data_IF_226814076298
#
_entry.id   IF_226814076298
#
_cell.length_a   1.000
_cell.length_b   1.000
_cell.length_c   1.000
_cell.angle_alpha   90.00
_cell.angle_beta   90.00
_cell.angle_gamma   90.00
#
_symmetry.space_group_name_H-M   'P 1'
#
loop_
_entity.id
_entity.type
_entity.pdbx_description
1 polymer ?
#
# COMPACT_ATOMS: atom_id res chain seq x y z
N UNK A 1 20.93 -15.34 -15.47
CA UNK A 1 19.33 -15.07 -15.62
C UNK A 1 19.22 -13.73 -15.69
N UNK A 2 18.67 -12.85 -16.53
CA UNK A 2 17.91 -11.72 -16.90
C UNK A 2 16.46 -11.61 -15.68
N UNK A 3 16.41 -10.21 -15.21
CA UNK A 3 15.56 -9.52 -14.24
C UNK A 3 14.74 -8.79 -14.84
N UNK A 4 13.50 -8.83 -14.55
CA UNK A 4 12.55 -7.63 -15.25
C UNK A 4 11.56 -7.61 -13.79
N UNK A 5 11.06 -6.26 -14.20
CA UNK A 5 9.65 -5.85 -13.51
C UNK A 5 8.68 -5.14 -14.57
N UNK A 6 7.11 -4.99 -14.06
CA UNK A 6 6.36 -4.33 -14.97
C UNK A 6 5.83 -3.27 -14.52
N UNK A 7 6.26 -2.30 -14.93
CA UNK A 7 5.95 -0.84 -14.13
C UNK A 7 5.26 -0.09 -14.70
N UNK A 8 3.97 0.93 -14.98
CA UNK A 8 3.42 2.17 -15.60
C UNK A 8 3.48 3.27 -14.72
N UNK A 9 3.85 2.57 -13.52
CA UNK A 9 3.97 3.80 -12.39
C UNK A 9 4.33 5.21 -12.28
N UNK A 10 3.97 5.99 -12.33
CA UNK A 10 4.32 7.58 -12.24
C UNK A 10 4.78 7.91 -10.83
N UNK A 11 6.28 8.68 -10.60
CA UNK A 11 6.27 8.92 -9.31
C UNK A 11 5.59 10.27 -9.12
N UNK A 12 4.06 10.10 -8.83
CA UNK A 12 3.15 11.27 -8.39
C UNK A 12 3.17 11.61 -6.76
N UNK A 13 4.03 13.17 -7.08
CA UNK A 13 4.15 13.81 -5.48
C UNK A 13 2.77 14.35 -4.92
N UNK A 14 1.71 13.89 -5.49
CA UNK A 14 0.66 14.25 -5.02
C UNK A 14 -0.32 13.10 -4.62
N UNK A 15 0.48 11.57 -4.76
CA UNK A 15 -0.23 10.70 -4.23
C UNK A 15 0.25 9.65 -3.24
N UNK A 16 -0.31 9.78 -1.81
CA UNK A 16 0.56 8.85 -1.17
C UNK A 16 0.20 7.41 -1.27
N UNK A 17 -0.69 7.14 -1.96
CA UNK A 17 -1.30 5.19 -2.50
C UNK A 17 -0.26 4.57 -3.29
N UNK A 18 0.70 5.73 -4.17
CA UNK A 18 1.58 4.78 -5.00
C UNK A 18 3.15 4.44 -4.31
N UNK A 19 3.20 5.15 -2.95
CA UNK A 19 4.43 5.01 -2.38
C UNK A 19 5.03 3.66 -2.45
N UNK A 20 4.35 2.80 -1.72
CA UNK A 20 4.64 1.39 -1.71
C UNK A 20 5.60 0.70 -3.39
N UNK A 21 4.46 0.94 -3.93
CA UNK A 21 4.89 0.36 -5.35
C UNK A 21 6.04 1.04 -5.94
N UNK A 22 6.24 2.22 -5.91
CA UNK A 22 7.70 3.31 -6.25
C UNK A 22 8.56 2.55 -5.35
N UNK A 23 8.45 2.91 -4.16
CA UNK A 23 9.29 2.18 -3.66
C UNK A 23 10.27 0.22 -3.67
N UNK A 24 9.36 -0.07 -3.98
CA UNK A 24 9.64 -1.67 -4.77
C UNK A 24 10.09 -1.87 -6.02
N UNK A 25 9.88 -0.58 -6.53
CA UNK A 25 10.60 -0.21 -8.18
C UNK A 25 12.14 -0.24 -8.04
N UNK A 26 12.09 1.00 -7.05
CA UNK A 26 13.80 1.73 -6.78
C UNK A 26 14.37 0.85 -5.87
N UNK A 27 13.93 -0.49 -5.11
CA UNK A 27 14.72 -1.86 -4.96
C UNK A 27 15.13 -2.92 -5.80
N UNK A 28 13.84 -2.96 -7.02
CA UNK A 28 14.10 -3.99 -7.93
C UNK A 28 15.00 -3.15 -8.71
N UNK A 29 15.22 -2.24 -8.88
CA UNK A 29 15.98 -1.03 -9.82
C UNK A 29 17.69 -1.19 -9.09
N UNK A 30 17.87 -1.12 -7.92
CA UNK A 30 18.86 -1.03 -7.46
C UNK A 30 19.42 -2.65 -7.25
N UNK A 31 18.44 -3.91 -7.63
CA UNK A 31 18.90 -5.04 -7.58
C UNK A 31 19.16 -5.69 -8.96
N UNK A 32 19.55 -4.90 -9.76
CA UNK A 32 19.46 -4.91 -11.12
C UNK A 32 18.25 -5.67 -11.81
N UNK A 33 17.01 -5.47 -11.71
CA UNK A 33 15.31 -5.28 -12.33
C UNK A 33 15.45 -4.45 -13.15
N UNK A 34 15.10 -4.85 -14.68
CA UNK A 34 14.89 -3.56 -15.81
C UNK A 34 13.41 -3.77 -15.60
N UNK A 35 13.16 -2.57 -15.89
CA UNK A 35 11.23 -2.11 -16.23
C UNK A 35 11.12 -2.59 -17.72
N UNK A 36 10.29 -3.31 -17.82
CA UNK A 36 10.15 -3.65 -19.04
C UNK A 36 8.96 -2.70 -19.77
N UNK A 37 7.79 -1.85 -18.71
CA UNK A 37 6.94 -1.12 -18.79
C UNK A 37 7.14 -0.02 -19.27
N UNK A 38 6.34 1.03 -19.74
CA UNK A 38 6.67 2.55 -19.73
C UNK A 38 5.65 3.29 -19.15
N UNK A 39 6.60 3.88 -17.95
CA UNK A 39 6.00 4.87 -17.13
C UNK A 39 5.29 6.01 -17.81
N UNK A 40 4.13 6.46 -17.22
CA UNK A 40 3.45 7.45 -17.83
C UNK A 40 2.09 7.81 -16.97
N UNK A 41 1.86 9.15 -16.68
CA UNK A 41 0.94 9.81 -15.90
C UNK A 41 -0.29 9.90 -16.73
N UNK A 42 -0.88 9.54 -17.46
CA UNK A 42 -1.97 9.61 -18.72
C UNK A 42 -2.88 8.82 -17.29
N UNK A 43 -4.19 9.76 -16.87
CA UNK A 43 -5.30 8.72 -15.91
C UNK A 43 -6.55 8.68 -17.55
N UNK A 44 -6.96 7.53 -17.79
CA UNK A 44 -8.03 7.52 -18.51
C UNK A 44 -8.28 8.29 -20.12
N UNK A 45 -7.42 8.65 -20.49
CA UNK A 45 -7.18 9.31 -22.14
C UNK A 45 -7.25 8.09 -23.04
N UNK A 46 -7.46 8.55 -24.22
CA UNK A 46 -6.88 7.72 -25.33
C UNK A 46 -5.43 7.64 -25.28
N UNK A 47 -4.64 8.74 -25.18
CA UNK A 47 -3.14 8.42 -24.58
C UNK A 47 -2.50 7.53 -24.02
N UNK A 48 -3.61 7.56 -22.54
CA UNK A 48 -3.66 6.44 -21.64
C UNK A 48 -3.80 5.00 -22.41
N UNK A 49 -4.29 4.76 -22.84
CA UNK A 49 -4.39 3.21 -23.91
C UNK A 49 -3.25 3.34 -24.70
N UNK A 50 -3.10 4.61 -25.88
CA UNK A 50 -1.79 4.23 -26.59
C UNK A 50 -0.30 3.81 -25.60
N UNK A 51 -0.34 4.68 -24.52
CA UNK A 51 0.75 4.33 -23.48
C UNK A 51 0.81 2.78 -23.29
N UNK A 52 0.02 2.25 -22.70
CA UNK A 52 -0.63 1.31 -22.33
C UNK A 52 0.07 -0.21 -23.58
N UNK A 53 -0.49 0.07 -24.47
CA UNK A 53 -0.68 -1.15 -25.66
C UNK A 53 1.56 -0.46 -25.99
N UNK A 54 1.93 0.44 -25.94
CA UNK A 54 3.01 0.47 -26.36
C UNK A 54 3.58 -0.10 -25.02
N UNK A 55 3.54 0.07 -23.58
CA UNK A 55 4.55 -0.49 -22.69
C UNK A 55 4.01 -2.16 -22.35
N UNK A 56 2.84 -2.59 -23.26
CA UNK A 56 2.76 -4.08 -23.49
C UNK A 56 3.48 -4.79 -24.66
N UNK A 57 3.66 -3.97 -25.75
CA UNK A 57 4.38 -4.49 -26.61
C UNK A 57 5.85 -4.18 -26.30
N UNK A 58 6.10 -3.32 -25.38
CA UNK A 58 8.25 -3.36 -25.08
C UNK A 58 7.70 -4.67 -24.35
N UNK A 59 7.01 -4.84 -23.29
CA UNK A 59 7.52 -6.03 -22.28
C UNK A 59 7.48 -7.14 -23.46
N UNK A 60 6.37 -7.38 -24.57
CA UNK A 60 6.58 -8.57 -25.14
C UNK A 60 8.13 -9.12 -25.90
N UNK A 61 8.22 -7.06 -26.19
CA UNK A 61 10.09 -7.49 -26.65
C UNK A 61 11.07 -7.72 -26.46
N UNK A 62 10.87 -7.30 -24.79
CA UNK A 62 12.12 -6.78 -23.95
C UNK A 62 12.27 -8.00 -23.49
N UNK A 63 11.70 -8.82 -22.69
CA UNK A 63 11.59 -9.97 -21.60
C UNK A 63 12.24 -11.71 -22.70
N UNK A 64 13.32 -11.58 -21.90
CA UNK A 64 14.32 -12.76 -22.59
C UNK A 64 13.90 -14.16 -22.47
N UNK A 65 13.98 -15.42 -22.51
CA UNK A 65 13.82 -16.59 -22.52
C UNK A 65 14.38 -17.30 -21.30
N UNK A 66 14.01 -17.56 -20.44
CA UNK A 66 14.59 -18.00 -18.83
C UNK A 66 15.07 -17.33 -18.11
N UNK A 67 13.88 -15.97 -17.90
CA UNK A 67 14.50 -14.83 -16.87
C UNK A 67 13.25 -15.15 -15.91
N UNK A 68 13.52 -14.12 -15.32
CA UNK A 68 12.39 -13.72 -13.65
C UNK A 68 11.46 -12.36 -14.67
N UNK A 69 10.10 -12.31 -13.82
CA UNK A 69 9.68 -11.51 -14.29
C UNK A 69 8.82 -10.71 -13.25
N UNK A 70 9.21 -9.76 -12.44
CA UNK A 70 8.25 -9.22 -11.25
C UNK A 70 6.82 -8.19 -11.67
N UNK A 71 5.95 -8.90 -11.01
CA UNK A 71 4.82 -7.88 -10.72
C UNK A 71 4.28 -7.58 -9.76
N UNK A 72 3.74 -6.23 -9.79
CA UNK A 72 3.31 -5.44 -8.85
C UNK A 72 1.81 -5.56 -8.46
N UNK A 73 1.11 -6.31 -7.79
CA UNK A 73 -0.51 -6.90 -8.15
C UNK A 73 -1.44 -5.57 -7.10
N UNK A 74 -2.53 -5.23 -7.61
CA UNK A 74 -2.78 -5.21 -8.54
C UNK A 74 -2.74 -4.67 -10.01
N UNK A 75 -2.41 -5.33 -11.24
CA UNK A 75 -2.57 -5.37 -12.25
C UNK A 75 -3.55 -4.91 -13.13
N UNK A 76 -4.55 -4.89 -12.96
CA UNK A 76 -6.03 -5.11 -13.65
C UNK A 76 -5.88 -6.26 -14.40
N UNK A 77 -6.52 -5.89 -15.93
CA UNK A 77 -6.54 -6.78 -17.27
C UNK A 77 -5.47 -7.45 -17.43
N UNK A 78 -4.53 -6.53 -17.32
CA UNK A 78 -3.13 -6.81 -18.15
C UNK A 78 -2.15 -8.15 -17.21
N UNK A 79 -2.70 -8.35 -15.97
CA UNK A 79 -1.95 -9.04 -14.98
C UNK A 79 -1.71 -10.56 -15.75
N UNK A 80 -2.52 -11.27 -16.18
CA UNK A 80 -3.34 -12.81 -16.81
C UNK A 80 -1.89 -12.44 -18.51
N UNK A 81 -2.18 -11.47 -19.22
CA UNK A 81 -1.62 -10.84 -20.52
C UNK A 81 0.28 -11.27 -19.96
N UNK A 82 0.56 -10.97 -18.89
CA UNK A 82 2.16 -10.67 -18.88
C UNK A 82 2.53 -12.15 -18.15
N UNK A 83 1.55 -12.56 -17.85
CA UNK A 83 2.10 -14.06 -16.99
C UNK A 83 2.52 -14.85 -18.19
N UNK A 84 1.53 -14.72 -19.12
CA UNK A 84 1.25 -15.79 -20.40
C UNK A 84 2.35 -15.90 -21.05
N UNK A 85 2.76 -14.24 -21.18
CA UNK A 85 4.05 -14.20 -22.57
C UNK A 85 5.49 -14.41 -21.27
N UNK A 86 5.37 -14.01 -19.92
CA UNK A 86 6.34 -14.73 -19.54
C UNK A 86 6.22 -16.49 -19.20
N UNK A 87 5.71 -17.03 -19.16
CA UNK A 87 5.63 -18.44 -19.32
C UNK A 87 5.63 -19.31 -20.48
N UNK A 88 5.16 -18.76 -21.94
CA UNK A 88 5.79 -18.81 -23.33
C UNK A 88 6.75 -17.98 -23.60
N UNK A 89 7.84 -17.98 -22.46
CA UNK A 89 9.34 -17.99 -22.73
C UNK A 89 10.15 -18.46 -21.59
N UNK A 90 9.53 -19.36 -21.10
CA UNK A 90 10.14 -19.66 -20.36
C UNK A 90 10.60 -19.04 -18.56
N UNK A 91 9.88 -18.17 -18.63
CA UNK A 91 10.19 -17.08 -17.82
C UNK A 91 9.56 -17.44 -16.26
N UNK A 92 10.01 -17.30 -15.24
CA UNK A 92 9.31 -17.01 -13.72
C UNK A 92 8.42 -16.17 -13.49
N UNK A 93 7.87 -15.97 -12.58
CA UNK A 93 6.49 -15.04 -12.52
C UNK A 93 6.26 -15.12 -11.02
N UNK A 94 6.91 -13.75 -10.36
CA UNK A 94 6.82 -13.87 -9.29
C UNK A 94 5.61 -12.40 -8.71
N UNK A 95 5.10 -12.47 -7.84
CA UNK A 95 3.91 -11.17 -7.98
C UNK A 95 4.15 -10.69 -6.36
N UNK A 96 4.57 -9.55 -6.36
CA UNK A 96 3.93 -8.78 -5.23
C UNK A 96 2.75 -8.05 -4.75
N UNK A 97 1.90 -8.62 -3.92
CA UNK A 97 0.75 -8.17 -3.51
C UNK A 97 0.66 -6.85 -3.14
N UNK A 98 0.04 -5.97 -3.35
CA UNK A 98 -0.30 -4.85 -2.30
C UNK A 98 -1.71 -4.54 -1.93
N UNK A 99 -2.24 -5.09 -2.62
CA UNK A 99 -4.19 -4.98 -2.35
C UNK A 99 -4.47 -6.19 -3.21
N UNK A 100 -6.03 -7.07 -2.02
CA UNK A 100 -6.41 -7.93 -2.90
C UNK A 100 -8.03 -7.32 -3.02
N UNK A 101 -7.96 -7.25 -4.81
CA UNK A 101 -9.50 -6.42 -4.95
C UNK A 101 -10.57 -7.12 -4.69
N UNK A 102 -10.84 -8.41 -4.06
CA UNK A 102 -11.70 -8.98 -3.55
C UNK A 102 -12.39 -8.40 -2.26
N UNK A 103 -11.43 -7.82 -1.69
CA UNK A 103 -11.60 -7.34 -0.16
C UNK A 103 -12.09 -5.77 0.07
N UNK A 104 -10.96 -5.09 -0.81
CA UNK A 104 -11.05 -3.98 -0.80
C UNK A 104 -11.97 -2.97 -1.43
N UNK A 105 -12.26 -3.62 -2.84
CA UNK A 105 -13.02 -3.00 -3.90
C UNK A 105 -14.21 -3.59 -4.33
N UNK A 106 -14.29 -4.94 -4.15
CA UNK A 106 -15.57 -5.83 -4.82
C UNK A 106 -15.28 -5.83 -6.02
N UNK A 107 -14.72 -5.82 -6.97
CA UNK A 107 -14.32 -5.79 -8.37
C UNK A 107 -14.14 -7.21 -8.84
N UNK A 108 -14.42 -7.76 -8.14
CA UNK A 108 -13.36 -9.43 -8.09
C UNK A 108 -14.11 -10.07 -7.28
N UNK A 109 -14.40 -10.98 -7.51
CA UNK A 109 -14.74 -12.09 -6.46
C UNK A 109 -13.72 -13.49 -6.38
N UNK A 110 -14.10 -13.59 -5.18
CA UNK A 110 -12.56 -14.67 -4.50
C UNK A 110 -12.10 -15.12 -5.53
N UNK A 111 -12.85 -16.20 -6.12
CA UNK A 111 -12.27 -17.12 -7.13
C UNK A 111 -11.96 -16.58 -8.48
N UNK A 112 -12.08 -15.44 -9.12
CA UNK A 112 -11.84 -14.53 -9.79
C UNK A 112 -10.50 -14.39 -9.97
N UNK A 113 -10.15 -13.73 -8.43
CA UNK A 113 -8.94 -13.35 -7.65
C UNK A 113 -8.01 -14.40 -7.80
N UNK A 114 -8.21 -15.68 -7.04
CA UNK A 114 -7.63 -17.02 -7.00
C UNK A 114 -7.00 -16.80 -8.32
N UNK A 115 -7.87 -17.60 -9.37
CA UNK A 115 -7.60 -17.66 -10.16
C UNK A 115 -6.74 -17.15 -11.29
N UNK A 116 -6.51 -15.47 -11.17
CA UNK A 116 -5.44 -14.57 -11.52
C UNK A 116 -4.27 -15.21 -10.98
N UNK A 117 -4.15 -14.79 -9.36
CA UNK A 117 -2.90 -15.26 -8.76
C UNK A 117 -2.57 -16.62 -8.87
N UNK A 118 -3.44 -17.75 -9.47
CA UNK A 118 -2.99 -18.92 -9.81
C UNK A 118 -1.83 -18.95 -11.19
N UNK A 119 -1.74 -17.85 -12.11
CA UNK A 119 -1.38 -17.47 -13.12
C UNK A 119 0.72 -17.33 -12.66
N UNK A 120 0.85 -16.80 -11.28
CA UNK A 120 2.22 -16.39 -10.92
C UNK A 120 2.71 -17.98 -10.64
N UNK A 121 4.13 -18.18 -10.58
CA UNK A 121 4.93 -18.91 -9.82
C UNK A 121 4.48 -18.56 -8.21
N UNK A 122 4.95 -17.72 -7.96
CA UNK A 122 5.38 -17.39 -6.96
C UNK A 122 4.93 -15.87 -6.55
N UNK A 123 4.12 -16.24 -5.40
CA UNK A 123 3.50 -14.73 -4.81
C UNK A 123 3.87 -14.72 -3.30
N UNK A 124 4.66 -13.29 -3.03
CA UNK A 124 4.49 -12.46 -1.90
C UNK A 124 3.40 -11.95 -1.70
N UNK A 125 3.24 -12.95 -0.36
CA UNK A 125 1.68 -11.67 0.53
C UNK A 125 2.87 -10.73 1.39
N UNK A 126 1.46 -9.90 1.85
CA UNK A 126 2.00 -9.10 3.02
C UNK A 126 2.59 -9.90 4.14
N UNK A 127 2.05 -11.16 4.74
CA UNK A 127 2.20 -11.49 5.88
C UNK A 127 1.31 -13.30 5.67
N UNK A 128 1.97 -13.53 7.21
CA UNK A 128 1.35 -15.06 7.08
C UNK A 128 -0.18 -15.18 7.30
N UNK A 129 -0.99 -13.79 7.84
CA UNK A 129 -2.33 -14.14 7.86
C UNK A 129 -3.16 -14.09 6.47
N UNK A 130 -2.04 -13.22 5.38
CA UNK A 130 -2.86 -13.35 4.44
C UNK A 130 -2.20 -14.40 3.60
N UNK A 131 -1.44 -14.71 3.87
CA UNK A 131 -0.72 -16.35 3.07
C UNK A 131 -2.01 -17.16 3.69
N UNK A 132 -1.91 -17.73 4.72
CA UNK A 132 -2.67 -18.46 5.21
C UNK A 132 -3.97 -18.61 4.31
N UNK A 133 -5.08 -17.50 4.36
CA UNK A 133 -6.16 -16.70 3.42
C UNK A 133 -6.01 -17.17 2.13
N UNK A 134 -5.05 -16.91 1.58
CA UNK A 134 -5.17 -17.23 0.06
C UNK A 134 -4.53 -18.76 -0.24
N UNK A 135 -3.83 -19.35 0.75
CA UNK A 135 -4.25 -21.13 0.72
C UNK A 135 -5.21 -21.25 0.74
N UNK A 136 -6.31 -21.15 2.22
CA UNK A 136 -7.74 -21.71 2.31
C UNK A 136 -8.53 -21.38 1.10
N UNK A 137 -7.89 -20.52 0.44
CA UNK A 137 -9.33 -20.34 -0.71
C UNK A 137 -8.48 -20.57 -1.74
N UNK A 138 -7.68 -21.29 -2.08
CA UNK A 138 -7.18 -22.28 -3.17
C UNK A 138 -5.90 -21.80 -4.07
N UNK A 139 -5.23 -20.86 -3.32
CA UNK A 139 -3.79 -20.42 -4.27
C UNK A 139 -2.88 -21.22 -4.21
N UNK A 140 -2.71 -21.90 -5.11
CA UNK A 140 -1.53 -23.30 -5.56
C UNK A 140 -0.39 -22.47 -5.48
N UNK A 141 -0.15 -21.53 -6.36
CA UNK A 141 0.96 -20.91 -5.97
C UNK A 141 2.34 -21.02 -5.10
N UNK A 142 3.34 -20.73 -5.07
CA UNK A 142 4.43 -20.94 -3.99
C UNK A 142 4.24 -19.25 -3.00
N UNK A 143 4.17 -19.80 -2.15
CA UNK A 143 3.17 -18.29 -1.05
C UNK A 143 4.45 -18.17 -0.33
N UNK A 144 5.27 -16.82 0.07
CA UNK A 144 6.07 -16.22 0.37
C UNK A 144 5.58 -15.16 1.37
N UNK A 145 5.94 -14.50 2.67
CA UNK A 145 5.29 -13.71 3.26
C UNK A 145 6.85 -12.89 3.21
N UNK A 146 6.10 -11.28 2.95
CA UNK A 146 7.16 -9.87 3.05
C UNK A 146 7.37 -10.14 4.85
N UNK A 147 6.49 -9.63 5.47
CA UNK A 147 6.56 -9.22 6.59
C UNK A 147 6.18 -7.72 7.10
N UNK A 148 7.19 -6.67 6.24
CA UNK A 148 7.01 -5.71 6.49
C UNK A 148 7.28 -4.31 4.91
N UNK A 149 6.70 -3.77 4.43
CA UNK A 149 6.81 -2.77 3.31
C UNK A 149 8.19 -1.82 3.54
N UNK A 150 9.12 -1.51 3.35
CA UNK A 150 10.06 -0.45 3.32
C UNK A 150 9.08 0.92 3.13
N UNK A 151 9.81 1.78 3.75
CA UNK A 151 9.59 2.89 3.53
C UNK A 151 10.88 4.16 3.04
N UNK A 152 10.99 3.87 2.01
CA UNK A 152 12.32 4.82 1.58
C UNK A 152 11.86 6.36 1.43
N UNK A 153 12.69 6.96 1.88
CA UNK A 153 13.24 8.39 2.26
C UNK A 153 14.68 8.91 2.18
N UNK A 154 14.96 10.37 1.56
CA UNK A 154 15.98 10.97 2.12
C UNK A 154 15.79 11.65 3.30
N UNK A 155 14.43 11.81 3.73
CA UNK A 155 14.27 12.57 4.93
C UNK A 155 14.20 12.64 6.20
N UNK A 156 14.33 12.82 6.98
CA UNK A 156 15.11 12.72 8.72
C UNK A 156 13.99 12.82 9.36
N UNK A 157 13.48 12.41 10.27
CA UNK A 157 12.11 13.15 11.70
C UNK A 157 13.11 13.74 12.23
N UNK A 158 12.01 15.14 12.71
CA UNK A 158 12.16 16.28 13.91
C UNK A 158 12.17 15.74 15.08
N UNK A 159 12.98 16.03 15.93
CA UNK A 159 13.07 15.84 17.35
C UNK A 159 11.69 16.54 17.42
N UNK A 160 10.75 15.43 18.82
CA UNK A 160 9.48 16.17 18.82
C UNK A 160 10.05 17.17 20.57
N UNK A 161 10.20 18.37 20.11
CA UNK A 161 10.17 19.44 21.41
C UNK A 161 9.06 19.66 22.00
N UNK A 162 7.94 19.56 21.89
CA UNK A 162 6.82 20.02 22.45
C UNK A 162 6.23 18.87 23.20
N UNK A 163 6.57 18.97 24.67
CA UNK A 163 5.94 17.95 26.37
C UNK A 163 4.59 18.65 26.03
N UNK A 164 4.02 19.66 26.14
CA UNK A 164 2.87 19.55 27.04
C UNK A 164 2.05 18.87 26.81
N UNK A 165 1.60 18.80 25.75
CA UNK A 165 0.72 17.38 24.94
C UNK A 165 1.21 16.51 24.22
N UNK A 166 0.86 15.03 24.61
CA UNK A 166 0.50 14.10 23.51
C UNK A 166 -0.07 14.33 22.30
N UNK A 167 0.24 13.89 21.44
CA UNK A 167 -0.47 13.81 19.96
C UNK A 167 0.01 12.62 19.45
N UNK A 168 -1.08 11.94 18.94
CA UNK A 168 -1.39 11.36 17.82
C UNK A 168 -1.16 11.76 16.37
N UNK A 169 -0.92 10.96 15.97
CA UNK A 169 -0.78 11.64 14.28
C UNK A 169 -1.42 10.23 13.81
N UNK A 170 -2.23 10.71 12.50
CA UNK A 170 -3.01 9.87 11.67
C UNK A 170 -2.47 10.51 9.92
N UNK A 171 -1.85 9.59 9.22
CA UNK A 171 -1.62 9.77 8.56
C UNK A 171 -2.43 8.93 7.00
N UNK A 172 -2.96 9.57 6.32
CA UNK A 172 -4.07 8.29 4.86
C UNK A 172 -4.77 9.21 4.34
N UNK A 173 -5.98 8.85 3.66
CA UNK A 173 -7.05 9.25 2.99
C UNK A 173 -8.15 9.68 4.22
N UNK A 174 -8.23 10.77 4.55
CA UNK A 174 -9.13 11.58 5.33
C UNK A 174 -10.73 11.56 4.73
N UNK A 175 -11.08 10.73 4.01
CA UNK A 175 -12.43 10.99 3.23
C UNK A 175 -13.29 10.53 4.12
N UNK A 176 -14.39 10.52 4.90
CA UNK A 176 -15.36 10.17 6.06
C UNK A 176 -16.59 8.63 5.45
N UNK A 177 -16.17 9.09 4.14
CA UNK A 177 -16.41 7.74 3.46
C UNK A 177 -15.88 6.60 3.46
N UNK A 178 -14.67 6.56 3.74
CA UNK A 178 -13.90 5.74 3.91
C UNK A 178 -13.35 5.19 5.39
N UNK A 179 -13.51 6.25 5.91
CA UNK A 179 -12.73 6.46 7.37
C UNK A 179 -13.95 7.10 8.41
N UNK A 180 -15.36 6.27 8.09
CA UNK A 180 -16.04 6.94 9.43
C UNK A 180 -15.34 7.55 11.06
N UNK A 181 -14.89 6.45 11.22
CA UNK A 181 -14.49 6.53 12.43
C UNK A 181 -13.98 8.28 12.88
N UNK A 182 -13.08 8.79 11.93
CA UNK A 182 -12.41 10.06 12.02
C UNK A 182 -13.73 11.24 12.67
N UNK A 183 -15.09 10.93 12.29
CA UNK A 183 -15.91 11.48 12.83
C UNK A 183 -16.63 11.35 14.16
N UNK A 184 -16.47 10.30 14.75
CA UNK A 184 -16.25 10.04 16.02
C UNK A 184 -15.32 10.64 17.14
N UNK A 185 -13.89 10.31 16.40
CA UNK A 185 -12.54 10.31 17.32
C UNK A 185 -12.98 11.81 17.93
N UNK A 186 -12.95 13.24 17.08
CA UNK A 186 -13.05 14.32 17.85
C UNK A 186 -14.50 14.34 19.22
N UNK A 187 -15.42 13.64 19.34
CA UNK A 187 -16.24 13.73 20.78
C UNK A 187 -15.56 12.59 21.63
N UNK A 188 -14.42 11.62 21.45
CA UNK A 188 -13.80 10.92 22.59
C UNK A 188 -12.65 11.79 22.98
N UNK A 189 -11.76 12.20 22.41
CA UNK A 189 -10.32 12.55 22.77
C UNK A 189 -10.86 14.12 23.82
N UNK A 190 -10.46 14.08 25.19
CA UNK A 190 -9.89 14.74 25.88
C UNK A 190 -8.46 15.39 26.37
N UNK A 191 -7.48 14.64 26.48
CA UNK A 191 -6.49 14.84 26.96
C UNK A 191 -5.08 15.09 26.03
N UNK A 192 -5.12 14.70 24.84
CA UNK A 192 -3.98 14.96 23.51
C UNK A 192 -4.71 15.49 22.49
N UNK A 193 -3.88 15.76 21.45
CA UNK A 193 -3.97 16.28 19.98
C UNK A 193 -4.06 15.11 19.11
N UNK A 194 -4.41 15.24 18.21
CA UNK A 194 -5.12 14.37 16.59
C UNK A 194 -4.40 14.92 15.74
N UNK A 195 -3.00 14.89 15.13
CA UNK A 195 -2.46 15.39 14.25
C UNK A 195 -3.20 14.49 12.37
N UNK A 196 -4.07 15.14 11.66
CA UNK A 196 -4.18 14.94 10.68
C UNK A 196 -3.52 15.11 9.53
N UNK A 197 -2.55 14.22 8.73
CA UNK A 197 -2.38 14.48 7.40
C UNK A 197 -2.63 13.21 6.46
N UNK A 198 -3.50 13.99 5.12
CA UNK A 198 -3.75 13.55 3.88
C UNK A 198 -4.81 14.65 3.59
N UNK A 199 -5.26 14.17 2.43
CA UNK A 199 -6.58 15.10 1.42
C UNK A 199 -7.74 14.08 1.92
N UNK A 200 -9.11 14.90 1.52
CA UNK A 200 -10.28 14.15 1.38
C UNK A 200 -11.12 14.76 3.13
N UNK A 201 -10.22 15.58 3.85
CA UNK A 201 -11.40 16.17 4.97
C UNK A 201 -11.71 17.30 4.45
N UNK A 202 -12.86 17.41 5.19
CA UNK A 202 -14.08 18.08 4.87
C UNK A 202 -13.74 18.90 6.79
N UNK A 203 -13.43 20.25 6.42
CA UNK A 203 -13.19 21.51 7.38
C UNK A 203 -14.30 21.78 7.89
N UNK A 204 -15.49 21.80 7.26
CA UNK A 204 -17.23 22.02 7.82
C UNK A 204 -17.14 21.26 8.86
N UNK A 205 -16.68 20.60 9.38
CA UNK A 205 -17.28 20.06 10.79
C UNK A 205 -16.10 20.55 11.60
N UNK A 206 -16.89 21.05 12.36
CA UNK A 206 -16.45 21.94 13.57
C UNK A 206 -15.55 21.01 14.72
N UNK A 207 -14.97 20.47 14.67
CA UNK A 207 -14.22 19.59 15.25
C UNK A 207 -13.35 20.40 16.49
N UNK A 208 -13.66 19.82 17.55
CA UNK A 208 -13.01 20.55 18.69
C UNK A 208 -11.92 20.69 18.75
N UNK A 209 -11.03 21.91 19.51
CA UNK A 209 -9.55 22.35 19.16
C UNK A 209 -8.74 21.34 19.80
N UNK A 210 -9.23 19.61 19.68
CA UNK A 210 -8.04 18.69 19.51
C UNK A 210 -7.90 18.30 18.42
N UNK A 211 -8.03 18.36 17.53
CA UNK A 211 -8.29 17.99 16.27
C UNK A 211 -7.51 18.70 14.94
N UNK A 212 -5.99 18.66 14.89
CA UNK A 212 -5.27 19.58 13.87
C UNK A 212 -5.12 18.91 12.47
N UNK A 213 -6.15 19.40 11.83
CA UNK A 213 -5.72 19.32 10.42
C UNK A 213 -4.53 20.04 9.54
N UNK A 214 -3.57 19.00 9.40
CA UNK A 214 -2.26 19.79 8.45
C UNK A 214 -2.30 19.91 7.01
N UNK A 215 -3.30 19.35 6.41
CA UNK A 215 -3.14 19.09 5.15
C UNK A 215 -2.61 18.12 4.76
N UNK A 216 -2.29 17.94 3.30
CA UNK A 216 -1.72 16.86 2.22
C UNK A 216 -0.26 17.37 2.71
N UNK A 217 0.74 16.30 2.90
CA UNK A 217 2.21 16.44 2.86
C UNK A 217 2.61 15.59 1.63
N UNK A 218 3.62 15.66 0.76
CA UNK A 218 4.20 14.53 0.16
C UNK A 218 4.64 13.71 0.63
N UNK A 219 4.50 12.61 0.75
CA UNK A 219 5.17 11.16 1.45
C UNK A 219 6.85 10.95 1.59
N UNK A 220 7.81 11.64 0.58
CA UNK A 220 8.80 12.05 0.52
C UNK A 220 9.12 13.05 1.61
N UNK A 221 8.43 13.89 2.39
CA UNK A 221 8.16 14.91 2.91
C UNK A 221 7.83 14.63 4.05
N UNK A 222 7.06 13.78 4.73
CA UNK A 222 6.05 13.49 5.71
C UNK A 222 7.07 12.94 6.70
N UNK A 223 8.12 12.38 6.61
CA UNK A 223 9.13 11.71 7.72
C UNK A 223 9.21 13.22 8.72
N UNK A 224 9.90 14.64 7.83
CA UNK A 224 10.25 15.37 8.51
C UNK A 224 9.42 16.62 8.99
N UNK A 225 7.97 16.70 8.51
CA UNK A 225 7.09 16.93 8.67
C UNK A 225 5.90 16.69 9.63
N UNK A 226 6.10 15.53 9.75
CA UNK A 226 5.15 14.52 10.84
C UNK A 226 5.47 15.14 12.52
N UNK A 227 4.45 15.76 13.13
CA UNK A 227 4.36 16.29 14.65
C UNK A 227 3.47 15.22 15.19
N UNK A 228 4.38 13.87 15.93
CA UNK A 228 3.31 13.31 16.62
C UNK A 228 3.91 12.45 17.89
N UNK A 229 3.60 11.86 18.68
CA UNK A 229 4.46 11.04 19.74
C UNK A 229 3.78 9.84 19.55
N UNK A 230 2.90 9.11 18.69
CA UNK A 230 2.29 8.15 18.38
C UNK A 230 1.75 8.05 17.35
N UNK A 231 1.92 7.15 15.86
CA UNK A 231 1.39 6.91 14.73
C UNK A 231 0.32 5.94 15.16
N UNK A 232 -0.77 6.45 14.38
CA UNK A 232 -2.34 5.53 14.67
C UNK A 232 -2.56 4.56 12.99
N UNK A 233 -2.67 3.50 13.71
CA UNK A 233 -2.82 2.26 12.75
C UNK A 233 -4.06 2.13 12.59
N UNK A 234 -5.30 2.94 11.91
CA UNK A 234 -6.60 2.37 12.45
C UNK A 234 -7.31 2.57 10.99
N UNK A 235 -8.43 1.89 10.49
CA UNK A 235 -9.24 2.22 9.18
C UNK A 235 -10.65 1.83 9.38
N UNK A 236 -11.89 1.58 8.80
CA UNK A 236 -13.24 1.46 9.43
C UNK A 236 -14.20 2.13 10.20
N UNK A 237 -15.26 1.92 10.12
CA UNK A 237 -16.34 2.82 10.62
C UNK A 237 -16.17 2.75 12.36
N UNK A 238 -15.75 2.80 12.94
CA UNK A 238 -15.91 2.40 14.36
C UNK A 238 -14.53 2.63 14.79
N UNK A 239 -14.95 3.96 16.31
CA UNK A 239 -13.21 4.03 17.22
C UNK A 239 -12.86 2.83 18.33
N UNK A 240 -14.17 2.30 18.30
CA UNK A 240 -14.04 0.72 19.48
C UNK A 240 -13.38 -0.16 18.61
N UNK A 241 -13.17 -0.42 17.42
CA UNK A 241 -13.23 -1.74 16.56
C UNK A 241 -12.86 -1.09 14.88
N UNK A 242 -11.59 -1.53 14.37
CA UNK A 242 -11.39 -1.51 12.91
C UNK A 242 -12.85 -2.34 12.21
N UNK A 243 -14.06 -1.87 12.24
CA UNK A 243 -15.05 -2.34 11.26
C UNK A 243 -15.47 -2.44 9.76
N UNK A 244 -16.38 -2.71 9.33
CA UNK A 244 -16.52 -2.37 7.97
C UNK A 244 -15.40 -3.28 7.08
N UNK A 245 -15.36 -3.18 5.39
CA UNK A 245 -14.85 -3.87 5.19
C UNK A 245 -13.14 -3.22 5.11
N UNK A 246 -12.85 -1.93 5.14
CA UNK A 246 -11.76 -1.68 5.11
C UNK A 246 -11.09 -1.73 6.69
N UNK A 247 -11.37 -2.04 7.62
CA UNK A 247 -11.22 -2.03 8.73
C UNK A 247 -10.84 -3.86 9.05
N UNK A 248 -11.79 -4.08 8.38
CA UNK A 248 -11.99 -5.96 8.53
C UNK A 248 -10.39 -6.28 7.89
N UNK A 249 -10.07 -5.51 6.75
CA UNK A 249 -9.12 -6.16 5.81
C UNK A 249 -7.47 -5.88 6.74
N UNK A 250 -7.84 -4.98 7.47
CA UNK A 250 -6.37 -5.16 8.71
C UNK A 250 -6.15 -6.66 9.19
N UNK A 251 -6.52 -7.47 9.12
CA UNK A 251 -6.66 -9.04 9.76
C UNK A 251 -5.59 -9.29 8.51
N UNK A 252 -5.20 -9.04 7.26
CA UNK A 252 -4.51 -9.71 6.61
C UNK A 252 -3.50 -8.13 5.78
N UNK A 253 -3.40 -7.27 5.62
CA UNK A 253 -2.48 -6.40 4.91
C UNK A 253 -1.91 -5.86 5.92
N UNK A 254 -0.58 -5.10 5.36
CA UNK A 254 -0.17 -4.19 5.95
C UNK A 254 0.13 -2.81 5.78
N UNK A 255 -0.55 -2.38 6.30
CA UNK A 255 -0.95 -1.01 5.96
C UNK A 255 0.44 -0.25 6.19
N UNK A 256 0.68 0.70 4.19
CA UNK A 256 2.07 1.14 4.43
C UNK A 256 2.71 2.26 5.59
N UNK A 257 1.54 3.30 6.21
CA UNK A 257 1.39 4.27 7.53
C UNK A 257 2.32 3.74 8.29
N UNK A 258 2.15 2.34 8.45
CA UNK A 258 3.03 1.62 9.57
C UNK A 258 4.40 1.72 9.57
N UNK A 259 5.05 1.04 7.93
CA UNK A 259 6.11 1.68 7.65
C UNK A 259 6.81 3.01 7.92
N UNK A 260 5.42 3.89 7.21
CA UNK A 260 5.86 5.49 7.78
C UNK A 260 6.12 5.65 8.79
N UNK A 261 5.79 5.36 10.16
CA UNK A 261 5.66 5.31 11.47
C UNK A 261 6.87 5.20 12.19
N UNK A 262 7.04 3.88 11.14
CA UNK A 262 8.52 3.27 11.94
C UNK A 262 9.53 4.07 11.43
N UNK A 263 9.58 4.84 10.03
CA UNK A 263 10.51 5.57 9.29
C UNK A 263 10.87 6.71 10.55
N UNK A 264 9.19 7.34 11.24
CA UNK A 264 9.62 8.40 11.86
C UNK A 264 9.67 8.48 13.00
N UNK A 265 10.24 7.48 13.81
CA UNK A 265 10.85 6.67 15.00
C UNK A 265 9.40 6.89 16.40
N UNK A 266 8.46 6.95 15.80
CA UNK A 266 7.23 6.92 16.35
C UNK A 266 6.64 5.35 17.08
N UNK A 267 6.11 5.30 18.21
CA UNK A 267 5.39 4.34 19.01
C UNK A 267 4.22 4.36 18.14
N UNK A 268 3.78 2.95 17.72
CA UNK A 268 2.42 2.62 17.27
C UNK A 268 1.65 2.38 18.07
N UNK A 269 0.35 2.94 17.55
CA UNK A 269 -1.19 2.46 18.06
C UNK A 269 -1.60 1.93 16.93
N UNK A 270 -1.79 0.74 17.34
CA UNK A 270 -2.67 -0.63 16.23
C UNK A 270 -3.82 -1.71 17.02
N UNK A 271 -4.60 -1.93 15.82
CA UNK A 271 -5.24 -2.75 16.66
C UNK A 271 -5.29 -4.10 16.86
N UNK A 272 -5.57 -4.71 17.95
CA UNK A 272 -5.16 -5.93 18.74
C UNK A 272 -5.17 -6.89 17.53
N UNK A 273 -6.32 -6.69 16.72
CA UNK A 273 -6.36 -7.54 15.66
C UNK A 273 -5.83 -7.70 14.38
N UNK A 274 -4.97 -6.53 14.35
CA UNK A 274 -4.55 -6.55 12.97
C UNK A 274 -3.08 -7.67 12.42
N UNK A 275 -3.64 -8.00 11.64
CA UNK A 275 -2.20 -8.71 11.03
C UNK A 275 -0.48 -8.35 11.97
N UNK A 276 -0.14 -7.21 11.89
CA UNK A 276 0.94 -6.63 11.85
C UNK A 276 0.95 -6.51 13.42
N UNK A 277 0.21 -6.67 14.26
CA UNK A 277 -0.05 -6.02 15.82
C UNK A 277 1.11 -7.22 17.09
N UNK A 278 0.98 -8.29 16.08
CA UNK A 278 2.49 -9.23 16.63
C UNK A 278 4.13 -8.34 16.81
N UNK A 279 3.58 -8.04 15.41
CA UNK A 279 4.57 -7.36 15.04
C UNK A 279 5.53 -6.41 15.63
N UNK A 280 4.57 -5.59 16.08
CA UNK A 280 4.39 -3.80 16.65
C UNK A 280 4.78 -4.24 18.11
N UNK A 281 4.18 -5.58 18.93
CA UNK A 281 4.43 -5.85 19.90
C UNK A 281 6.37 -6.56 20.45
N UNK A 282 6.75 -6.71 19.48
CA UNK A 282 8.11 -7.13 19.48
C UNK A 282 8.92 -6.00 19.81
#
# INVERSE_FOLDING_TARGET
MEKYFFSKNYKETKSAGNKAKTDIEEILLTNGYKNVGIRSNYKGSLMGFIATLLSLLKACLSIQPNSVLVLQYPLKKYYTFLCRIAHLRNCEVITIIHDLGSFRRKRLTIEQEVSRLNQSDYIIAHNDAMKVWLQEHGVTSKLYSLGIFDYLSKSTPQPNTNKDQYRVLYAGALNPKKNPFLKQIGAIIKSYKFNLYGSGFEAQNKFNDVINYKGFVPSDKLISAAEGDFGLVWDGDSISSCSGELGKYLKFNNPHKTSLYIRCHLPIIIWSKAALAPFIKE
#
